data_IF_240770295632
#
_entry.id   IF_240770295632
#
_cell.length_a   1.000
_cell.length_b   1.000
_cell.length_c   1.000
_cell.angle_alpha   90.00
_cell.angle_beta   90.00
_cell.angle_gamma   90.00
#
_symmetry.space_group_name_H-M   'P 1'
#
loop_
_entity.id
_entity.type
_entity.pdbx_description
1 polymer ?
#
# COMPACT_ATOMS: atom_id res chain seq x y z
N UNK A 1 13.37 -16.96 0.72
CA UNK A 1 13.98 -16.38 1.68
C UNK A 1 12.78 -15.86 2.35
N UNK A 2 12.05 -16.05 3.69
CA UNK A 2 11.26 -15.12 4.77
C UNK A 2 12.09 -13.49 4.87
N UNK A 3 11.74 -12.43 4.39
CA UNK A 3 11.67 -11.56 4.64
C UNK A 3 10.94 -11.33 5.87
N UNK A 4 11.27 -11.12 7.33
CA UNK A 4 10.68 -10.92 8.63
C UNK A 4 10.48 -9.64 8.79
N UNK A 5 9.56 -8.59 9.41
CA UNK A 5 8.68 -7.40 9.41
C UNK A 5 8.47 -8.03 10.96
N UNK A 6 8.50 -6.41 11.80
CA UNK A 6 8.00 -5.71 12.79
C UNK A 6 6.45 -6.52 12.31
N UNK A 7 5.51 -7.07 13.72
CA UNK A 7 4.14 -7.57 13.39
C UNK A 7 3.08 -5.95 12.59
N UNK A 8 3.45 -5.21 12.94
CA UNK A 8 2.51 -3.75 12.33
C UNK A 8 2.47 -3.29 10.79
N UNK A 9 4.10 -3.85 10.51
CA UNK A 9 4.75 -3.39 9.45
C UNK A 9 4.11 -4.77 8.18
N UNK A 10 3.99 -5.72 9.01
CA UNK A 10 3.50 -7.35 8.32
C UNK A 10 2.00 -6.84 8.02
N UNK A 11 1.18 -6.14 8.76
CA UNK A 11 0.13 -5.89 9.05
C UNK A 11 0.00 -4.83 7.42
N UNK A 12 0.72 -3.68 7.95
CA UNK A 12 0.79 -2.48 6.59
C UNK A 12 0.61 -3.39 5.48
N UNK A 13 1.80 -3.86 5.50
CA UNK A 13 2.17 -4.88 4.16
C UNK A 13 0.73 -5.50 3.13
N UNK A 14 0.59 -6.31 3.97
CA UNK A 14 -1.08 -7.46 3.90
C UNK A 14 -1.81 -6.17 3.36
N UNK A 15 -2.34 -5.37 4.19
CA UNK A 15 -3.14 -4.37 3.94
C UNK A 15 -3.20 -3.49 2.51
N UNK A 16 -2.05 -3.31 1.85
CA UNK A 16 -1.78 -2.68 0.99
C UNK A 16 -1.87 -4.23 -0.36
N UNK A 17 -1.58 -4.93 0.17
CA UNK A 17 -1.60 -5.97 -1.25
C UNK A 17 -3.17 -5.74 -1.60
N UNK A 18 -3.88 -5.95 -0.28
CA UNK A 18 -5.41 -6.50 -0.10
C UNK A 18 -6.14 -4.91 -1.23
N UNK A 19 -5.14 -4.15 -0.83
CA UNK A 19 -5.95 -2.70 -1.43
C UNK A 19 -5.22 -2.84 -2.92
N UNK A 20 -4.27 -3.32 -3.41
CA UNK A 20 -4.04 -3.38 -4.31
C UNK A 20 -4.95 -4.21 -5.41
N UNK A 21 -4.92 -5.49 -4.85
CA UNK A 21 -6.08 -6.59 -5.44
C UNK A 21 -7.34 -6.06 -5.29
N UNK A 22 -7.57 -5.32 -4.67
CA UNK A 22 -9.11 -4.90 -4.75
C UNK A 22 -9.72 -3.48 -5.83
N UNK A 23 -8.25 -3.13 -6.14
CA UNK A 23 -8.54 -2.37 -7.67
C UNK A 23 -7.85 -3.19 -8.41
N UNK A 24 -7.65 -4.04 -8.54
CA UNK A 24 -6.85 -5.37 -9.50
C UNK A 24 -5.90 -4.98 -10.14
N UNK A 25 -5.29 -4.29 -8.93
CA UNK A 25 -3.72 -4.09 -9.72
C UNK A 25 -2.36 -5.08 -9.26
N UNK A 26 -1.73 -5.28 -9.59
CA UNK A 26 -0.62 -6.35 -9.07
C UNK A 26 0.07 -6.44 -7.82
N UNK A 27 -0.56 -7.34 -7.33
CA UNK A 27 0.09 -7.40 -5.72
C UNK A 27 1.21 -7.80 -5.20
N UNK A 28 2.53 -7.97 -5.99
CA UNK A 28 3.95 -8.14 -6.82
C UNK A 28 4.48 -6.91 -6.47
N UNK A 29 3.28 -5.25 -6.97
CA UNK A 29 4.22 -4.38 -6.34
C UNK A 29 5.04 -4.02 -5.59
N UNK A 30 5.87 -3.24 -5.41
CA UNK A 30 6.76 -3.17 -4.10
C UNK A 30 6.40 -1.82 -3.17
N UNK A 31 5.76 -2.11 -2.14
CA UNK A 31 5.19 -1.06 -1.27
C UNK A 31 6.09 -0.63 -0.66
N UNK A 32 5.86 1.16 -0.93
CA UNK A 32 7.01 2.03 -0.15
C UNK A 32 6.59 2.89 0.90
N UNK A 33 6.68 3.29 2.30
CA UNK A 33 5.56 4.26 3.36
C UNK A 33 6.49 4.65 4.29
N UNK A 34 6.14 6.23 4.58
CA UNK A 34 6.27 6.47 5.60
C UNK A 34 5.09 7.04 6.64
N UNK A 35 4.85 6.41 7.88
CA UNK A 35 3.55 7.36 8.59
C UNK A 35 3.93 7.34 9.90
N UNK A 36 4.29 8.73 9.89
CA UNK A 36 5.13 9.25 11.27
C UNK A 36 4.67 10.37 11.18
N UNK A 37 2.87 10.33 11.20
CA UNK A 37 2.13 11.62 11.20
C UNK A 37 3.04 12.74 11.02
N UNK A 38 3.99 13.42 9.74
CA UNK A 38 4.45 14.45 9.77
C UNK A 38 4.30 15.00 8.34
N UNK A 39 4.46 15.65 7.35
CA UNK A 39 4.43 16.57 6.43
C UNK A 39 4.77 16.45 5.19
N UNK A 40 5.60 14.86 5.01
CA UNK A 40 6.14 14.17 3.90
C UNK A 40 5.58 12.81 4.26
N UNK A 41 4.77 12.42 4.58
CA UNK A 41 4.27 10.78 4.73
C UNK A 41 3.29 10.59 3.80
N UNK A 42 3.59 9.43 3.54
CA UNK A 42 2.51 8.70 2.43
C UNK A 42 2.45 7.34 2.28
N UNK A 43 2.12 6.57 1.26
CA UNK A 43 2.09 5.39 0.93
C UNK A 43 2.38 5.62 -0.80
N UNK A 44 3.47 4.89 -1.41
CA UNK A 44 3.50 4.67 -2.83
C UNK A 44 4.26 3.44 -3.25
N UNK A 45 3.89 2.97 -4.55
CA UNK A 45 4.30 1.76 -4.97
C UNK A 45 4.68 2.02 -5.70
N UNK A 46 6.03 0.59 -6.45
CA UNK A 46 6.97 0.97 -7.47
C UNK A 46 6.81 -0.32 -7.92
N UNK A 47 7.30 -0.65 -9.27
CA UNK A 47 7.40 -1.87 -10.20
C UNK A 47 6.65 -1.63 -11.70
N UNK A 48 6.25 -3.18 -12.24
CA UNK A 48 5.62 -2.63 -13.44
C UNK A 48 4.51 -3.34 -13.90
N UNK A 49 3.49 -2.59 -14.37
CA UNK A 49 2.56 -2.96 -14.79
C UNK A 49 2.45 -3.60 -16.69
N UNK A 50 2.56 -5.19 -16.29
CA UNK A 50 2.59 -6.00 -17.60
C UNK A 50 1.53 -5.54 -18.97
N UNK A 51 1.42 -6.00 -19.60
CA UNK A 51 0.51 -6.13 -20.99
C UNK A 51 -0.83 -6.93 -20.43
N UNK A 52 -0.63 -7.67 -19.45
CA UNK A 52 -1.42 -8.28 -18.97
C UNK A 52 -2.51 -7.97 -17.92
N UNK A 53 -1.45 -6.88 -17.00
CA UNK A 53 -2.05 -6.46 -16.02
C UNK A 53 -2.93 -5.00 -16.64
N UNK A 54 -1.96 -4.24 -17.13
CA UNK A 54 -2.77 -3.46 -18.27
C UNK A 54 -4.16 -3.59 -19.16
N UNK A 55 -3.77 -5.17 -19.52
CA UNK A 55 -5.77 -5.09 -20.44
C UNK A 55 -6.78 -5.62 -19.46
N UNK A 56 -6.18 -6.29 -17.95
CA UNK A 56 -7.18 -6.14 -16.97
C UNK A 56 -7.71 -4.83 -16.25
N UNK A 57 -6.80 -3.96 -15.89
CA UNK A 57 -7.10 -2.64 -15.83
C UNK A 57 -7.77 -2.01 -16.15
N UNK A 58 -7.79 -1.99 -17.60
CA UNK A 58 -8.55 -1.17 -18.87
C UNK A 58 -9.87 -1.25 -18.73
N UNK A 59 -10.68 -2.42 -18.43
CA UNK A 59 -12.11 -2.23 -18.34
C UNK A 59 -12.28 -1.59 -16.71
N UNK A 60 -11.59 -1.87 -15.82
CA UNK A 60 -11.73 -1.44 -14.41
C UNK A 60 -11.49 0.08 -14.29
N UNK A 61 -10.94 0.75 -15.04
CA UNK A 61 -10.77 1.88 -15.43
C UNK A 61 -12.25 2.59 -16.04
N UNK A 62 -12.57 2.16 -17.08
CA UNK A 62 -14.01 2.47 -17.98
C UNK A 62 -14.93 1.91 -17.17
N UNK A 63 -15.18 1.27 -16.29
CA UNK A 63 -16.17 1.22 -15.56
C UNK A 63 -16.04 2.08 -14.21
N UNK A 64 -15.05 2.93 -13.89
CA UNK A 64 -14.74 4.06 -13.07
C UNK A 64 -15.03 5.30 -13.68
N UNK A 65 -15.08 5.30 -15.15
CA UNK A 65 -15.47 6.77 -16.27
C UNK A 65 -14.27 7.24 -16.29
N UNK A 66 -12.74 6.98 -15.79
CA UNK A 66 -11.84 6.95 -16.11
C UNK A 66 -11.28 6.89 -17.27
N UNK A 67 -11.86 6.38 -18.30
CA UNK A 67 -11.44 5.97 -19.88
C UNK A 67 -13.02 6.18 -20.35
N UNK A 68 -13.52 6.59 -21.43
CA UNK A 68 -14.38 6.28 -22.38
C UNK A 68 -14.74 5.18 -23.15
N UNK A 69 -15.97 4.35 -23.55
CA UNK A 69 -15.70 3.61 -24.33
C UNK A 69 -14.53 2.98 -25.41
N UNK A 70 -14.53 4.04 -26.54
CA UNK A 70 -13.93 4.54 -27.29
C UNK A 70 -12.15 4.38 -26.67
N UNK A 71 -11.75 5.06 -26.22
CA UNK A 71 -10.16 4.83 -25.48
C UNK A 71 -10.08 3.63 -24.90
N UNK A 72 -11.02 2.92 -24.11
CA UNK A 72 -11.01 1.37 -23.89
C UNK A 72 -11.00 0.51 -24.93
N UNK A 73 -11.65 0.21 -25.86
CA UNK A 73 -11.44 -0.41 -27.18
C UNK A 73 -10.11 0.01 -27.87
N UNK A 74 -9.67 1.32 -27.85
CA UNK A 74 -8.39 1.56 -28.87
C UNK A 74 -7.56 1.37 -27.47
N UNK A 75 -7.58 1.20 -26.30
CA UNK A 75 -6.34 0.57 -25.52
C UNK A 75 -6.48 -0.62 -25.70
N UNK A 76 -7.10 -2.08 -25.94
CA UNK A 76 -7.49 -2.85 -25.56
C UNK A 76 -7.21 -3.49 -27.12
N UNK A 77 -7.01 -3.13 -28.00
CA UNK A 77 -6.26 -3.23 -29.43
C UNK A 77 -4.92 -2.96 -29.22
N UNK A 78 -4.15 -2.01 -29.14
CA UNK A 78 -3.17 -1.40 -29.80
C UNK A 78 -2.14 -2.02 -28.50
N UNK A 79 -2.05 -2.56 -27.13
CA UNK A 79 -1.72 -2.79 -25.30
C UNK A 79 -0.95 -4.13 -26.12
N UNK A 80 -1.79 -5.11 -26.69
CA UNK A 80 -0.96 -6.82 -26.83
C UNK A 80 -0.13 -6.44 -28.22
N UNK A 81 -0.64 -5.93 -29.06
CA UNK A 81 -0.06 -5.24 -30.47
C UNK A 81 1.39 -5.13 -30.33
N UNK A 82 1.84 -4.26 -29.10
CA UNK A 82 3.17 -3.63 -29.08
C UNK A 82 3.97 -3.72 -28.14
N UNK A 83 3.47 -4.88 -27.11
CA UNK A 83 3.51 -5.60 -25.98
C UNK A 83 3.72 -4.25 -24.93
N UNK A 84 2.76 -2.84 -24.80
CA UNK A 84 2.86 -2.09 -23.44
C UNK A 84 3.14 -2.40 -22.63
N UNK A 85 4.00 -1.76 -21.86
CA UNK A 85 4.08 -1.69 -19.96
C UNK A 85 4.24 -0.42 -19.74
N UNK A 86 4.19 -0.55 -18.79
CA UNK A 86 3.92 0.81 -17.33
C UNK A 86 5.01 0.80 -16.55
N UNK A 87 5.78 1.51 -16.12
CA UNK A 87 7.22 1.74 -14.85
C UNK A 87 6.36 2.60 -14.24
N UNK A 88 6.49 2.33 -12.81
CA UNK A 88 6.32 2.98 -11.50
C UNK A 88 7.73 3.18 -11.12
N UNK A 89 8.06 4.59 -11.14
CA UNK A 89 9.29 4.71 -10.94
C UNK A 89 9.23 6.05 -9.88
N UNK A 90 9.81 5.66 -8.74
CA UNK A 90 9.92 6.65 -7.79
C UNK A 90 11.10 7.26 -7.90
N UNK A 91 11.15 8.92 -7.95
CA UNK A 91 12.38 9.70 -7.93
C UNK A 91 12.79 10.39 -6.51
N UNK A 92 12.00 9.84 -5.13
CA UNK A 92 12.08 10.19 -4.09
C UNK A 92 12.70 9.05 -3.26
N UNK A 93 13.95 9.71 -2.62
CA UNK A 93 14.02 8.61 -1.63
C UNK A 93 14.06 9.43 -0.02
N UNK A 94 13.46 10.65 0.23
CA UNK A 94 12.89 10.50 0.91
C UNK A 94 11.64 11.07 1.69
N UNK A 95 10.79 10.93 0.37
CA UNK A 95 9.36 11.21 0.83
C UNK A 95 8.88 9.75 -0.07
N UNK A 96 7.70 8.98 0.50
CA UNK A 96 6.69 8.00 -0.10
C UNK A 96 5.01 7.81 -0.16
N UNK A 97 5.14 9.08 -1.16
CA UNK A 97 4.23 9.10 -1.37
C UNK A 97 3.36 9.11 -3.11
N UNK A 98 2.41 9.46 -3.44
CA UNK A 98 1.69 9.07 -4.88
C UNK A 98 2.64 10.29 -5.87
N UNK A 99 2.62 11.06 -5.66
CA UNK A 99 3.47 12.32 -6.14
C UNK A 99 4.95 12.29 -6.32
N UNK A 100 5.36 10.74 -5.79
CA UNK A 100 7.12 10.91 -5.98
C UNK A 100 7.29 9.68 -6.98
N UNK A 101 6.20 9.42 -7.36
CA UNK A 101 6.17 7.88 -8.54
C UNK A 101 5.36 8.46 -9.68
N UNK A 102 6.48 8.61 -10.87
CA UNK A 102 5.96 8.69 -12.09
C UNK A 102 5.88 7.52 -12.76
N UNK A 103 4.57 7.75 -13.31
CA UNK A 103 4.18 6.33 -13.87
C UNK A 103 5.04 6.75 -15.75
N UNK A 104 5.42 5.60 -16.40
CA UNK A 104 6.18 5.79 -17.37
C UNK A 104 5.57 4.63 -18.64
N UNK A 105 5.21 5.10 -19.97
CA UNK A 105 4.86 3.90 -20.79
C UNK A 105 5.89 3.77 -21.70
N UNK A 106 6.08 2.37 -22.00
CA UNK A 106 7.34 1.54 -22.82
C UNK A 106 6.57 1.21 -23.79
N UNK A 107 7.38 1.13 -25.43
CA UNK A 107 6.91 0.30 -26.46
C UNK A 107 5.12 1.03 -27.02
N UNK A 108 5.23 2.09 -26.72
CA UNK A 108 3.78 2.74 -27.31
C UNK A 108 4.30 3.50 -28.63
N UNK A 109 3.94 2.95 -29.68
CA UNK A 109 4.21 4.13 -31.41
C UNK A 109 3.96 5.78 -30.92
N UNK A 110 4.54 6.49 -31.74
CA UNK A 110 3.73 7.72 -31.39
C UNK A 110 3.01 8.36 -32.02
N UNK A 111 2.16 7.80 -33.14
CA UNK A 111 1.06 7.93 -33.33
C UNK A 111 -0.35 7.18 -32.66
N UNK A 112 -0.32 6.65 -31.29
CA UNK A 112 -0.33 6.50 -30.38
C UNK A 112 -0.27 6.99 -28.68
N UNK A 113 0.40 8.44 -28.87
CA UNK A 113 0.61 9.19 -27.66
C UNK A 113 -0.65 9.74 -27.42
N UNK A 114 -1.87 9.94 -27.99
CA UNK A 114 -3.34 10.33 -27.75
C UNK A 114 -3.94 9.41 -26.51
N UNK A 115 -3.49 7.95 -26.72
CA UNK A 115 -3.87 6.95 -26.33
C UNK A 115 -2.96 6.47 -24.97
N UNK A 116 -1.74 6.74 -25.02
CA UNK A 116 -0.52 6.97 -24.33
C UNK A 116 -1.36 7.83 -22.72
N UNK A 117 -1.21 9.53 -23.60
CA UNK A 117 -1.71 10.18 -22.44
C UNK A 117 -2.87 9.76 -21.72
N UNK A 118 -4.23 9.15 -22.38
CA UNK A 118 -5.10 9.11 -21.42
C UNK A 118 -5.17 7.56 -20.49
N UNK A 119 -4.29 7.05 -21.02
CA UNK A 119 -4.07 5.62 -20.02
C UNK A 119 -3.20 6.32 -19.00
N UNK A 120 -2.01 6.55 -19.00
CA UNK A 120 -1.44 7.57 -17.89
C UNK A 120 -2.27 8.49 -16.78
N UNK A 121 -2.69 9.19 -17.41
CA UNK A 121 -3.70 9.88 -16.97
C UNK A 121 -5.01 9.30 -15.76
N UNK A 122 -5.53 8.23 -16.78
CA UNK A 122 -6.31 7.54 -16.14
C UNK A 122 -5.82 6.54 -14.79
N UNK A 123 -4.51 5.97 -15.02
CA UNK A 123 -3.69 4.76 -14.30
C UNK A 123 -2.90 5.68 -12.97
N UNK A 124 -2.74 7.21 -13.47
CA UNK A 124 -2.15 8.37 -12.24
C UNK A 124 -3.51 8.59 -10.86
N UNK A 125 -4.74 8.48 -11.81
CA UNK A 125 -5.94 9.33 -11.18
C UNK A 125 -6.22 8.29 -10.18
N UNK A 126 -5.77 6.99 -10.96
CA UNK A 126 -6.52 5.27 -9.90
C UNK A 126 -5.26 4.96 -9.01
N UNK A 127 -3.92 5.29 -9.29
CA UNK A 127 -2.85 4.95 -8.55
C UNK A 127 -3.13 6.02 -7.15
N UNK A 128 -3.25 7.49 -7.43
CA UNK A 128 -3.40 8.14 -5.97
C UNK A 128 -4.25 7.82 -5.25
N UNK A 129 -5.61 7.17 -6.27
CA UNK A 129 -6.73 7.27 -5.11
C UNK A 129 -6.05 5.65 -4.17
N UNK A 130 -5.99 4.72 -4.84
CA UNK A 130 -5.43 3.93 -3.56
C UNK A 130 -4.12 4.01 -2.64
N UNK A 131 -3.16 4.84 -3.38
CA UNK A 131 -2.09 5.06 -2.10
C UNK A 131 -2.74 6.15 -0.62
N UNK A 132 -3.99 6.90 -1.48
CA UNK A 132 -4.46 7.62 -0.64
C UNK A 132 -5.54 6.71 0.42
N UNK A 133 -5.73 5.78 0.06
CA UNK A 133 -6.46 5.11 0.46
C UNK A 133 -6.10 3.80 1.73
N UNK A 134 -4.88 3.66 1.26
CA UNK A 134 -3.76 2.85 1.53
C UNK A 134 -2.97 3.14 2.93
N UNK A 135 -2.35 4.74 2.89
CA UNK A 135 -2.32 5.59 3.93
C UNK A 135 -3.66 5.81 4.99
N UNK A 136 -4.45 5.91 4.50
CA UNK A 136 -5.60 6.03 5.95
C UNK A 136 -5.73 4.87 6.80
N UNK A 137 -5.91 3.68 6.03
CA UNK A 137 -5.98 2.34 6.61
C UNK A 137 -4.51 2.24 7.24
N UNK A 138 -3.45 2.85 6.70
CA UNK A 138 -1.80 2.41 7.26
C UNK A 138 -2.02 3.02 9.12
N UNK A 139 -2.36 4.56 8.87
CA UNK A 139 -2.41 5.32 10.32
C UNK A 139 -3.07 4.84 11.15
N UNK A 140 -4.76 4.12 10.93
CA UNK A 140 -5.61 2.97 11.70
C UNK A 140 -4.76 1.85 12.35
N UNK A 141 -3.94 0.94 11.28
CA UNK A 141 -3.49 0.09 11.72
C UNK A 141 -2.34 0.39 12.95
N UNK A 142 -1.81 1.31 12.44
CA UNK A 142 -0.57 2.14 12.94
C UNK A 142 -1.40 2.69 14.93
N UNK A 143 -2.17 3.17 14.76
CA UNK A 143 -3.12 3.85 15.80
C UNK A 143 -3.70 2.19 16.52
N UNK A 144 -4.18 1.32 16.08
CA UNK A 144 -4.77 -0.32 16.55
C UNK A 144 -3.16 -0.71 17.46
N UNK A 145 -1.94 -0.48 16.57
CA UNK A 145 -1.21 -1.33 16.91
C UNK A 145 0.11 -0.73 18.28
N UNK A 146 -0.30 0.89 17.66
CA UNK A 146 0.62 1.87 18.87
C UNK A 146 -0.62 2.81 19.36
N UNK A 147 -1.18 2.42 20.44
CA UNK A 147 -2.32 3.79 21.12
C UNK A 147 -1.64 4.61 21.52
N UNK A 148 -2.04 5.73 22.36
CA UNK A 148 -1.70 7.13 22.91
C UNK A 148 -1.17 7.17 24.22
N UNK A 149 -1.70 5.75 24.96
CA UNK A 149 -0.66 5.05 25.82
C UNK A 149 0.44 4.42 26.34
N UNK A 150 1.40 4.51 24.64
CA UNK A 150 2.14 4.22 24.97
C UNK A 150 3.26 4.70 26.10
N UNK A 151 3.98 3.62 26.73
CA UNK A 151 4.66 3.80 27.71
C UNK A 151 4.15 4.55 28.67
N UNK A 152 2.83 4.18 29.15
CA UNK A 152 1.87 4.52 30.29
C UNK A 152 2.30 3.42 30.86
N UNK A 153 2.79 3.30 32.22
CA UNK A 153 3.26 2.95 33.25
C UNK A 153 2.25 2.35 34.16
N UNK A 154 2.04 0.99 33.57
CA UNK A 154 0.04 0.81 34.44
C UNK A 154 0.65 0.10 35.52
N UNK A 155 2.07 0.07 36.01
CA UNK A 155 2.36 -0.54 37.44
C UNK A 155 3.67 -0.48 37.81
N UNK A 156 4.17 0.55 38.81
CA UNK A 156 5.50 0.64 39.30
C UNK A 156 5.50 0.09 40.79
N UNK A 157 6.36 -0.93 41.27
CA UNK A 157 7.22 -1.04 42.59
C UNK A 157 8.46 -1.43 42.87
N UNK A 158 8.70 -0.38 43.60
CA UNK A 158 10.11 -0.09 44.16
C UNK A 158 10.43 -0.35 45.34
N UNK A 159 10.95 -1.58 45.65
CA UNK A 159 11.56 -1.70 46.84
C UNK A 159 13.31 -0.71 47.11
N UNK A 160 13.78 -0.90 47.96
CA UNK A 160 15.31 -0.11 48.05
C UNK A 160 16.30 -1.11 47.60
N UNK A 161 15.93 -2.25 46.59
CA UNK A 161 17.19 -2.58 45.98
C UNK A 161 16.72 -2.84 43.95
N UNK A 162 15.15 -3.01 44.06
CA UNK A 162 14.85 -3.14 43.10
C UNK A 162 13.37 -2.08 42.53
N UNK A 163 13.37 -1.40 41.13
CA UNK A 163 12.72 -1.08 40.72
C UNK A 163 11.62 -1.98 39.36
N UNK A 164 10.29 -1.98 39.41
CA UNK A 164 9.55 -3.11 38.94
C UNK A 164 8.48 -2.52 38.04
N UNK A 165 8.61 -2.14 36.51
CA UNK A 165 7.80 -1.80 35.97
C UNK A 165 6.92 -2.76 34.79
N UNK A 166 5.61 -2.50 35.01
CA UNK A 166 5.08 -2.78 33.91
C UNK A 166 4.34 -1.44 33.20
N UNK A 167 4.75 -1.85 31.71
CA UNK A 167 4.66 -1.04 30.83
C UNK A 167 3.79 -1.20 29.36
N UNK A 168 3.13 -0.67 29.15
CA UNK A 168 2.62 -0.57 27.54
C UNK A 168 3.62 -1.03 26.51
N UNK A 169 3.74 -1.80 26.78
CA UNK A 169 5.21 -2.58 25.21
C UNK A 169 4.45 -2.59 23.92
N UNK A 170 5.30 -2.34 23.26
CA UNK A 170 5.21 -2.74 21.71
C UNK A 170 4.89 -4.03 21.55
N UNK A 171 4.00 -4.64 20.80
CA UNK A 171 4.32 -6.23 20.25
C UNK A 171 5.55 -6.27 19.78
N UNK A 172 6.27 -5.11 19.06
CA UNK A 172 7.18 -5.18 18.29
C UNK A 172 8.72 -5.70 19.09
N UNK A 173 8.76 -5.07 20.92
CA UNK A 173 9.71 -5.16 21.50
C UNK A 173 10.03 -6.62 21.80
N UNK A 174 8.70 -7.36 21.11
CA UNK A 174 9.56 -9.05 21.46
C UNK A 174 9.54 -10.05 20.17
N UNK A 175 9.51 -9.78 19.12
CA UNK A 175 10.16 -10.37 17.93
C UNK A 175 9.42 -10.25 16.62
N UNK A 176 9.87 -10.84 15.38
CA UNK A 176 9.25 -10.83 14.03
C UNK A 176 7.85 -11.17 14.04
N UNK A 177 7.35 -11.21 12.86
CA UNK A 177 5.72 -11.26 12.83
C UNK A 177 5.83 -12.81 12.34
N UNK A 178 5.84 -13.64 12.91
CA UNK A 178 5.65 -15.33 12.22
C UNK A 178 4.30 -15.59 12.00
N UNK A 179 3.34 -15.01 12.13
CA UNK A 179 1.70 -15.10 11.46
C UNK A 179 2.07 -15.50 10.11
N UNK A 180 1.11 -16.43 10.08
CA UNK A 180 0.79 -17.03 8.47
C UNK A 180 -0.38 -15.26 7.65
N UNK A 181 -0.61 -15.64 6.70
CA UNK A 181 -1.59 -14.49 6.17
C UNK A 181 -2.95 -14.71 6.54
N UNK A 182 -3.39 -15.80 6.72
CA UNK A 182 -4.84 -15.99 7.13
C UNK A 182 -4.97 -15.09 8.74
N UNK A 183 -4.16 -15.34 9.84
CA UNK A 183 -3.75 -14.76 10.76
C UNK A 183 -3.77 -13.25 11.10
N UNK A 184 -3.41 -12.82 9.83
CA UNK A 184 -2.71 -11.23 9.65
C UNK A 184 -4.45 -10.60 8.80
N UNK A 185 -5.02 -11.60 7.89
CA UNK A 185 -6.32 -10.88 7.29
C UNK A 185 -7.18 -11.00 8.65
N UNK A 186 -7.33 -12.10 9.62
CA UNK A 186 -8.14 -11.81 10.42
C UNK A 186 -7.94 -10.57 11.81
N UNK A 187 -6.69 -10.24 11.79
CA UNK A 187 -6.35 -9.05 12.88
C UNK A 187 -6.99 -7.87 11.79
N UNK A 188 -6.44 -7.57 10.58
CA UNK A 188 -6.69 -6.23 9.42
C UNK A 188 -9.14 -6.64 9.65
N UNK A 189 -9.14 -7.60 9.42
CA UNK A 189 -10.71 -7.71 9.62
C UNK A 189 -10.98 -7.34 11.01
N UNK A 190 -10.30 -7.04 12.13
CA UNK A 190 -10.85 -6.70 13.44
C UNK A 190 -10.61 -5.57 13.69
N UNK A 191 -9.07 -4.80 13.14
CA UNK A 191 -9.05 -3.49 12.95
C UNK A 191 -10.45 -2.76 12.08
N UNK A 192 -10.52 -3.42 10.70
CA UNK A 192 -11.77 -2.55 10.24
C UNK A 192 -13.17 -2.51 11.03
N UNK A 193 -13.47 -3.41 11.81
CA UNK A 193 -14.24 -2.97 12.81
C UNK A 193 -14.25 -2.54 14.38
N UNK A 194 -13.27 -1.87 14.17
CA UNK A 194 -13.11 -0.57 15.25
C UNK A 194 -11.94 -1.70 16.19
N UNK A 195 -12.02 -2.82 16.62
CA UNK A 195 -11.60 -3.65 17.82
C UNK A 195 -10.29 -3.01 17.77
N UNK A 196 -9.43 -2.84 18.84
CA UNK A 196 -8.01 -3.19 19.17
C UNK A 196 -7.92 -4.09 18.89
N UNK A 197 -6.31 -4.79 18.61
CA UNK A 197 -5.75 -5.73 18.56
C UNK A 197 -5.37 -6.54 19.74
N UNK A 198 -5.71 -7.84 19.84
CA UNK A 198 -5.89 -8.76 21.22
C UNK A 198 -4.30 -8.59 22.20
N UNK A 199 -4.67 -7.85 23.37
CA UNK A 199 -2.78 -8.31 23.76
C UNK A 199 -2.84 -9.88 24.04
N UNK A 200 -1.74 -10.98 23.17
CA UNK A 200 -1.33 -12.18 23.36
C UNK A 200 -0.66 -11.92 24.67
#
# INVERSE_FOLDING_TARGET
>A
MHTYYPFTEALIRTMAKQQLAAAQWPDDLELHYSLNACQGDGVSFTGTLSTADLLRLIPVLQARGLLSDDEASTLQLFIPLHHALVQLICHSHRYCHSGTVELVAHDIPEDLAAAETRLLSALDLEFEAICARTEIRGYRIIAATYPEERGETLLVRRTSNIDLRAVVAELCALGYCDDDEESLQEYLARIGGGARVPRR
#
